data_IF_024511544078
#
_entry.id   IF_024511544078
#
_cell.length_a   1.000
_cell.length_b   1.000
_cell.length_c   1.000
_cell.angle_alpha   90.00
_cell.angle_beta   90.00
_cell.angle_gamma   90.00
#
_symmetry.space_group_name_H-M   'P 1'
#
loop_
_entity.id
_entity.type
_entity.pdbx_description
1 polymer ?
#
# COMPACT_ATOMS: atom_id res chain seq x y z
N UNK A 1 -8.79 6.88 45.73
CA UNK A 1 -8.98 7.10 44.47
C UNK A 1 -8.45 6.13 43.53
N UNK A 2 -9.24 4.46 43.17
CA UNK A 2 -8.55 3.96 42.26
C UNK A 2 -8.47 4.43 40.90
N UNK A 3 -7.29 4.57 40.10
CA UNK A 3 -6.77 5.21 38.92
C UNK A 3 -7.66 3.92 38.32
N UNK A 4 -8.79 4.41 37.16
CA UNK A 4 -9.30 3.93 36.31
C UNK A 4 -7.97 3.36 35.26
N UNK A 5 -8.01 2.08 35.31
CA UNK A 5 -7.27 1.43 34.43
C UNK A 5 -7.47 1.62 33.04
N UNK A 6 -6.54 2.20 31.90
CA UNK A 6 -6.60 2.58 30.83
C UNK A 6 -7.04 1.14 30.50
N UNK A 7 -8.29 0.76 29.46
CA UNK A 7 -8.57 0.05 28.87
C UNK A 7 -7.86 0.08 27.68
N UNK A 8 -7.08 -1.42 27.50
CA UNK A 8 -5.72 -1.39 25.98
C UNK A 8 -6.66 -2.30 25.08
N UNK A 9 -7.82 -1.21 24.67
CA UNK A 9 -8.92 -1.96 23.24
C UNK A 9 -8.87 -0.73 22.49
N UNK A 10 -9.12 -0.57 21.05
CA UNK A 10 -9.83 0.61 20.09
C UNK A 10 -10.81 0.98 20.30
N UNK A 11 -10.90 2.37 20.52
CA UNK A 11 -12.27 3.21 20.43
C UNK A 11 -13.27 2.20 19.41
N UNK A 12 -13.41 1.80 18.55
CA UNK A 12 -14.14 1.35 17.45
C UNK A 12 -14.07 -0.54 17.44
N UNK A 13 -15.02 -1.30 17.62
CA UNK A 13 -14.59 -2.70 18.37
C UNK A 13 -15.89 -3.58 17.46
N UNK A 14 -15.75 -4.94 16.96
CA UNK A 14 -16.70 -5.74 16.47
C UNK A 14 -17.70 -6.16 17.59
N UNK A 15 -18.88 -6.40 17.08
CA UNK A 15 -19.82 -6.96 18.65
C UNK A 15 -19.36 -7.85 19.36
N UNK A 16 -19.12 -8.59 20.25
CA UNK A 16 -19.09 -10.29 20.95
C UNK A 16 -17.57 -9.70 21.38
N UNK A 17 -16.96 -8.85 20.84
CA UNK A 17 -14.95 -8.60 21.23
C UNK A 17 -14.89 -7.71 22.77
N UNK A 18 -15.00 -8.03 23.82
CA UNK A 18 -14.96 -7.50 25.04
C UNK A 18 -13.96 -8.05 25.86
N UNK A 19 -12.96 -8.68 25.98
CA UNK A 19 -11.53 -8.95 26.41
C UNK A 19 -10.37 -7.96 25.73
N UNK A 20 -9.79 -6.92 26.73
CA UNK A 20 -8.29 -6.72 26.28
C UNK A 20 -7.48 -7.06 25.58
N UNK A 21 -7.05 -6.50 24.45
CA UNK A 21 -5.93 -7.29 23.45
C UNK A 21 -4.64 -7.17 24.59
N UNK A 22 -4.11 -8.58 24.13
CA UNK A 22 -3.01 -9.20 24.67
C UNK A 22 -1.68 -8.22 24.93
N UNK A 23 -1.11 -8.21 25.87
CA UNK A 23 0.19 -7.53 25.94
C UNK A 23 1.35 -8.83 25.10
N UNK A 24 1.96 -8.62 24.28
CA UNK A 24 3.22 -9.36 23.51
C UNK A 24 4.32 -8.72 23.37
N UNK A 25 5.17 -9.26 23.37
CA UNK A 25 6.88 -9.63 23.04
C UNK A 25 6.48 -9.56 21.26
N UNK A 26 7.22 -9.06 20.86
CA UNK A 26 7.35 -9.61 18.93
C UNK A 26 8.40 -10.93 18.51
N UNK A 27 9.28 -11.30 20.23
CA UNK A 27 10.14 -12.52 20.26
C UNK A 27 8.75 -13.26 20.66
N UNK A 28 7.68 -12.93 20.99
CA UNK A 28 6.42 -14.37 21.15
C UNK A 28 5.56 -14.26 19.81
N UNK A 29 6.21 -13.63 18.85
CA UNK A 29 5.25 -13.78 17.74
C UNK A 29 6.20 -13.91 16.35
N UNK A 30 7.08 -13.46 16.21
CA UNK A 30 8.30 -13.54 15.17
C UNK A 30 9.75 -13.40 15.46
N UNK A 31 10.36 -14.89 14.64
CA UNK A 31 11.93 -14.74 14.72
C UNK A 31 12.37 -14.02 14.02
N UNK A 32 13.35 -13.72 14.05
CA UNK A 32 14.41 -13.32 12.32
C UNK A 32 14.98 -14.65 11.80
N UNK A 33 14.58 -14.91 10.95
CA UNK A 33 15.25 -15.42 9.88
C UNK A 33 16.86 -14.98 8.72
N UNK A 34 17.46 -15.80 8.38
CA UNK A 34 18.40 -15.44 7.51
C UNK A 34 18.62 -16.79 6.25
N UNK A 35 17.65 -17.10 5.65
CA UNK A 35 17.81 -18.21 5.00
C UNK A 35 17.93 -17.54 3.10
N UNK A 36 19.10 -17.76 2.67
CA UNK A 36 19.70 -17.69 1.83
C UNK A 36 19.30 -18.47 0.29
N UNK A 37 18.93 -17.44 -0.44
CA UNK A 37 18.47 -18.70 -1.98
C UNK A 37 19.75 -19.67 -2.30
N UNK A 38 18.97 -20.43 -2.49
CA UNK A 38 20.02 -21.53 -3.33
C UNK A 38 19.90 -21.94 -4.75
N UNK A 39 19.44 -20.84 -5.01
CA UNK A 39 19.39 -20.69 -6.74
C UNK A 39 17.46 -21.55 -6.76
N UNK A 40 16.76 -21.50 -5.79
CA UNK A 40 15.52 -22.84 -5.89
C UNK A 40 14.47 -21.36 -6.53
N UNK A 41 14.95 -20.12 -5.99
CA UNK A 41 14.25 -18.89 -6.66
C UNK A 41 14.66 -18.65 -7.74
N UNK A 42 14.24 -18.13 -9.01
CA UNK A 42 14.77 -17.69 -10.04
C UNK A 42 14.58 -16.03 -10.43
N UNK A 43 14.93 -15.20 -11.32
CA UNK A 43 14.97 -13.69 -11.42
C UNK A 43 13.65 -13.39 -11.45
N UNK A 44 12.51 -14.10 -12.13
CA UNK A 44 10.98 -13.96 -11.90
C UNK A 44 10.45 -13.69 -10.23
N UNK A 45 11.03 -14.19 -9.71
CA UNK A 45 10.68 -14.60 -8.23
C UNK A 45 11.67 -13.33 -7.10
N UNK A 46 12.26 -12.15 -7.90
CA UNK A 46 12.46 -11.49 -6.94
C UNK A 46 11.22 -10.59 -6.80
N UNK A 47 11.14 -10.17 -5.43
CA UNK A 47 9.98 -9.34 -5.02
C UNK A 47 10.67 -7.95 -4.43
N UNK A 48 9.72 -6.63 -5.25
CA UNK A 48 9.59 -5.59 -4.95
C UNK A 48 9.00 -5.08 -3.15
N UNK A 49 10.20 -5.23 -2.49
CA UNK A 49 9.68 -4.89 -0.87
C UNK A 49 8.09 -3.50 -0.41
N UNK A 50 8.88 -2.79 -1.29
CA UNK A 50 8.32 -1.58 -1.10
C UNK A 50 7.21 -1.24 -1.63
N UNK A 51 6.70 -2.01 -3.02
CA UNK A 51 4.95 -1.99 -3.44
C UNK A 51 4.56 -3.66 -3.91
N UNK A 52 5.48 -4.47 -3.01
CA UNK A 52 4.76 -6.46 -3.18
C UNK A 52 4.23 -6.66 -4.31
N UNK A 53 5.40 -6.37 -5.51
CA UNK A 53 5.24 -7.13 -6.51
C UNK A 53 6.53 -7.81 -6.85
N UNK A 54 6.14 -8.81 -7.83
CA UNK A 54 7.32 -9.56 -8.84
C UNK A 54 7.78 -8.74 -10.12
N UNK A 55 9.40 -8.51 -10.10
CA UNK A 55 9.86 -7.68 -10.71
C UNK A 55 10.34 -8.72 -11.71
N UNK A 56 9.30 -8.07 -13.21
CA UNK A 56 9.35 -8.59 -14.28
C UNK A 56 10.39 -8.18 -14.96
N UNK A 57 11.26 -7.18 -14.80
CA UNK A 57 12.65 -6.50 -15.22
C UNK A 57 13.81 -6.40 -14.84
N UNK A 58 13.88 -7.22 -13.45
CA UNK A 58 15.10 -7.74 -12.66
C UNK A 58 16.24 -8.20 -13.58
N UNK A 59 17.38 -7.18 -13.89
CA UNK A 59 18.19 -7.55 -14.08
C UNK A 59 19.60 -7.61 -12.57
N UNK A 60 20.51 -8.84 -13.21
CA UNK A 60 21.56 -9.10 -12.24
C UNK A 60 22.33 -9.97 -13.03
N UNK A 61 23.90 -9.40 -12.36
CA UNK A 61 24.93 -9.21 -13.31
C UNK A 61 25.72 -10.79 -13.56
N UNK A 62 25.00 -11.47 -12.48
CA UNK A 62 24.93 -13.09 -12.77
C UNK A 62 24.17 -13.44 -11.99
N UNK A 63 23.76 -14.97 -12.12
CA UNK A 63 22.34 -15.48 -11.36
C UNK A 63 23.28 -16.12 -10.08
N UNK A 64 24.63 -16.76 -9.59
CA UNK A 64 24.97 -16.89 -9.08
C UNK A 64 24.73 -15.45 -7.79
N UNK A 65 24.72 -14.02 -8.36
CA UNK A 65 24.24 -13.10 -7.11
C UNK A 65 23.11 -13.16 -6.83
N UNK A 66 22.19 -14.04 -7.16
CA UNK A 66 20.89 -14.70 -6.55
C UNK A 66 20.89 -15.45 -5.07
N UNK A 67 22.21 -15.85 -4.81
CA UNK A 67 22.34 -16.53 -3.90
C UNK A 67 22.62 -15.60 -2.49
N UNK A 68 23.20 -14.22 -2.84
CA UNK A 68 23.03 -13.42 -1.66
C UNK A 68 21.86 -13.09 -1.25
N UNK A 69 20.62 -13.30 -2.41
CA UNK A 69 18.94 -13.16 -1.59
C UNK A 69 18.75 -13.49 -0.19
N UNK A 70 17.73 -13.05 0.46
CA UNK A 70 16.80 -13.81 1.53
C UNK A 70 15.82 -14.59 0.59
N UNK A 71 15.43 -15.65 1.13
CA UNK A 71 14.19 -15.53 0.47
C UNK A 71 12.96 -15.13 1.90
N UNK A 72 12.15 -15.03 1.03
CA UNK A 72 10.82 -14.32 1.75
C UNK A 72 9.59 -15.25 1.41
N UNK A 73 8.96 -15.79 2.10
CA UNK A 73 8.08 -16.56 2.00
C UNK A 73 6.79 -15.59 2.48
N UNK A 74 5.46 -16.04 2.06
CA UNK A 74 4.13 -15.61 2.27
C UNK A 74 3.67 -15.67 4.09
N UNK A 75 3.61 -14.34 4.16
CA UNK A 75 3.29 -14.39 5.55
C UNK A 75 4.54 -13.85 6.51
N UNK A 76 5.64 -13.70 5.54
CA UNK A 76 6.41 -13.53 6.35
C UNK A 76 6.97 -11.76 6.19
N UNK A 77 7.42 -11.29 7.56
CA UNK A 77 7.92 -9.64 7.21
C UNK A 77 9.10 -9.26 7.05
N UNK A 78 9.53 -8.31 6.41
CA UNK A 78 10.70 -7.90 5.40
C UNK A 78 10.96 -6.17 6.17
N UNK A 79 12.09 -5.61 6.67
CA UNK A 79 11.94 -4.54 7.44
C UNK A 79 12.50 -3.83 6.30
N UNK A 80 12.08 -2.33 5.84
CA UNK A 80 12.37 -1.50 4.78
C UNK A 80 12.95 -0.35 6.08
N UNK A 81 13.93 -0.16 5.36
CA UNK A 81 14.96 1.34 6.46
C UNK A 81 14.77 2.41 5.59
N UNK A 82 13.74 2.93 4.43
CA UNK A 82 13.41 4.09 3.48
C UNK A 82 12.76 4.78 4.54
N UNK A 83 13.24 6.02 4.43
CA UNK A 83 12.52 7.32 4.75
C UNK A 83 11.69 7.61 4.20
N UNK A 84 10.46 8.10 5.17
CA UNK A 84 9.40 8.82 3.81
C UNK A 84 8.77 9.77 4.90
N UNK A 85 7.74 10.64 3.72
CA UNK A 85 6.94 11.71 4.59
C UNK A 85 6.04 10.78 6.05
N UNK A 86 5.91 9.17 5.52
CA UNK A 86 4.44 8.97 6.48
C UNK A 86 5.49 7.44 7.43
N UNK A 87 6.77 6.86 7.00
CA UNK A 87 7.55 6.30 7.92
C UNK A 87 8.82 7.17 8.26
N UNK A 88 8.75 7.41 9.09
CA UNK A 88 9.89 8.59 10.03
C UNK A 88 11.14 7.17 10.22
N UNK A 89 10.65 5.93 10.55
CA UNK A 89 11.89 5.18 11.20
C UNK A 89 12.05 3.95 10.08
N UNK A 90 11.69 4.27 9.22
CA UNK A 90 11.61 2.99 8.10
C UNK A 90 10.32 2.25 8.66
N UNK A 91 9.79 1.20 8.10
CA UNK A 91 8.29 0.18 7.92
C UNK A 91 8.75 -1.39 7.81
N UNK A 92 8.05 -2.00 8.65
CA UNK A 92 7.65 -3.51 7.88
C UNK A 92 6.76 -3.73 7.25
N UNK A 93 7.24 -4.43 6.16
CA UNK A 93 6.29 -4.67 4.79
C UNK A 93 6.00 -6.23 4.90
N UNK A 94 4.62 -6.83 4.86
CA UNK A 94 4.19 -8.18 5.10
C UNK A 94 3.98 -8.76 3.55
N UNK A 95 5.00 -10.10 3.33
CA UNK A 95 4.34 -10.63 1.68
C UNK A 95 2.94 -11.36 2.17
N UNK A 96 2.33 -10.86 0.95
CA UNK A 96 0.81 -11.01 0.45
C UNK A 96 0.64 -11.70 -0.69
N UNK A 97 1.63 -12.22 -1.50
CA UNK A 97 1.82 -12.52 -2.71
C UNK A 97 2.25 -13.82 -3.24
N UNK A 98 3.25 -14.28 -2.32
CA UNK A 98 3.71 -15.26 -2.38
C UNK A 98 4.70 -15.44 -2.45
N UNK A 99 5.79 -17.08 -2.23
CA UNK A 99 6.89 -16.82 -2.05
C UNK A 99 7.98 -16.84 -2.75
N UNK A 100 9.07 -16.01 -2.87
CA UNK A 100 10.23 -15.60 -3.66
C UNK A 100 11.39 -14.69 -2.63
N UNK A 101 12.19 -14.01 -3.41
CA UNK A 101 13.24 -13.82 -2.85
C UNK A 101 13.64 -12.21 -2.83
N UNK A 102 13.75 -11.56 -1.91
CA UNK A 102 14.49 -10.20 -1.56
C UNK A 102 15.99 -9.98 -1.17
N UNK A 103 16.18 -8.78 -1.84
CA UNK A 103 17.83 -8.15 -1.39
C UNK A 103 17.93 -8.68 0.03
N UNK A 104 19.49 -9.02 0.08
CA UNK A 104 19.95 -9.35 1.54
C UNK A 104 20.08 -7.86 2.55
N UNK A 105 19.77 -6.36 1.86
CA UNK A 105 19.68 -5.82 3.06
C UNK A 105 19.04 -5.24 3.69
N UNK A 106 17.38 -6.51 3.40
CA UNK A 106 16.20 -6.37 4.54
C UNK A 106 16.45 -7.72 5.41
N UNK A 107 15.97 -7.31 6.68
CA UNK A 107 15.42 -7.82 7.53
C UNK A 107 14.79 -8.81 7.19
N UNK A 108 14.75 -10.16 7.43
CA UNK A 108 13.41 -10.49 7.33
C UNK A 108 12.99 -11.36 9.11
N UNK A 109 11.35 -11.47 9.08
CA UNK A 109 11.38 -12.17 9.99
C UNK A 109 10.36 -13.34 9.79
N UNK A 110 9.98 -14.03 10.44
CA UNK A 110 9.03 -15.13 10.18
C UNK A 110 7.84 -15.34 11.12
N UNK A 111 7.05 -15.71 11.42
CA UNK A 111 5.47 -15.59 12.37
C UNK A 111 5.88 -16.74 12.99
N UNK A 112 6.00 -16.86 14.36
CA UNK A 112 6.26 -18.52 14.92
C UNK A 112 4.98 -18.50 15.77
N UNK A 113 3.95 -17.86 15.54
CA UNK A 113 2.31 -17.90 16.12
C UNK A 113 1.40 -18.01 15.35
N UNK A 114 0.14 -18.67 15.58
CA UNK A 114 -1.36 -18.39 14.63
C UNK A 114 -1.68 -17.02 14.48
N UNK A 115 -2.07 -16.79 13.10
CA UNK A 115 -2.07 -14.98 12.83
C UNK A 115 -2.97 -15.32 11.70
N UNK A 116 -3.25 -13.40 11.96
CA UNK A 116 -4.13 -13.31 10.49
C UNK A 116 -3.26 -12.10 9.43
N UNK A 117 -2.93 -12.81 8.53
CA UNK A 117 -2.14 -11.79 7.45
C UNK A 117 -2.48 -10.32 7.41
N UNK A 118 -3.89 -10.52 7.01
CA UNK A 118 -4.57 -9.13 6.75
C UNK A 118 -4.28 -8.18 7.76
N UNK A 119 -4.56 -8.83 9.11
CA UNK A 119 -5.00 -8.12 9.80
C UNK A 119 -3.01 -7.60 10.15
N UNK A 120 -1.86 -8.14 10.16
CA UNK A 120 -0.98 -7.75 10.46
C UNK A 120 0.11 -7.08 9.53
N UNK A 121 -0.68 -7.24 8.16
CA UNK A 121 -0.79 -6.65 6.86
C UNK A 121 -0.60 -4.88 7.03
N UNK A 122 -1.71 -4.60 8.03
CA UNK A 122 -2.50 -3.27 8.44
C UNK A 122 -1.76 -2.82 9.43
N UNK A 123 -1.18 -3.41 11.20
CA UNK A 123 -0.98 -3.33 12.24
C UNK A 123 0.48 -2.87 11.78
N UNK A 124 1.47 -4.13 11.58
CA UNK A 124 2.43 -3.23 11.02
C UNK A 124 3.16 -2.61 10.81
N UNK A 125 1.99 -2.11 9.43
CA UNK A 125 2.36 -0.79 9.21
C UNK A 125 1.53 0.41 9.51
N UNK A 126 1.42 0.35 11.24
CA UNK A 126 0.29 1.40 11.36
C UNK A 126 1.32 2.24 12.04
N UNK A 127 1.75 3.64 11.24
CA UNK A 127 2.77 4.44 12.05
C UNK A 127 2.60 4.93 13.81
N UNK A 128 1.14 5.26 13.65
CA UNK A 128 1.36 5.72 15.31
C UNK A 128 1.54 4.95 16.60
N UNK A 129 1.62 3.47 16.39
CA UNK A 129 2.07 2.21 17.37
C UNK A 129 3.74 2.27 16.53
N UNK A 130 3.55 1.98 15.28
CA UNK A 130 5.15 1.53 15.02
C UNK A 130 6.04 2.22 14.65
N UNK A 131 5.74 3.86 14.52
CA UNK A 131 6.58 4.61 14.61
C UNK A 131 7.52 4.77 16.35
N UNK A 132 6.25 4.24 17.14
CA UNK A 132 7.08 4.40 18.23
C UNK A 132 8.01 2.94 18.98
N UNK A 133 7.61 2.18 18.44
CA UNK A 133 8.55 0.87 18.33
C UNK A 133 9.62 1.07 17.65
N UNK A 134 9.45 1.52 16.23
CA UNK A 134 10.74 1.72 15.56
C UNK A 134 11.68 2.67 15.85
N UNK A 135 11.33 3.88 16.88
CA UNK A 135 12.18 5.03 17.21
C UNK A 135 12.78 4.31 18.44
N UNK A 136 12.79 3.04 19.15
CA UNK A 136 13.69 2.75 20.27
C UNK A 136 14.67 1.23 19.61
N UNK A 137 14.10 1.19 18.74
CA UNK A 137 14.84 -0.61 17.93
C UNK A 137 15.67 -0.11 16.54
N UNK A 138 15.48 1.08 15.73
CA UNK A 138 16.67 1.53 15.17
C UNK A 138 17.59 2.58 15.19
N UNK A 139 18.32 2.43 14.33
CA UNK A 139 19.96 3.53 14.27
C UNK A 139 19.51 4.44 12.81
N UNK A 140 19.98 5.30 13.21
CA UNK A 140 19.88 6.22 11.75
C UNK A 140 21.45 6.52 11.16
N UNK A 141 20.96 6.08 9.96
CA UNK A 141 21.87 6.75 9.05
C UNK A 141 21.65 8.17 7.98
N UNK A 142 22.59 8.28 7.08
CA UNK A 142 22.56 9.59 6.30
C UNK A 142 20.81 9.77 5.52
N UNK A 143 21.23 7.96 5.06
CA UNK A 143 19.71 7.85 3.89
C UNK A 143 18.64 6.98 4.43
N UNK A 144 19.06 5.95 5.22
CA UNK A 144 17.99 4.98 5.79
C UNK A 144 18.45 4.78 6.97
N UNK A 145 17.38 3.96 8.06
CA UNK A 145 17.76 3.54 9.03
C UNK A 145 17.99 2.24 9.10
N UNK A 146 18.39 1.45 9.97
CA UNK A 146 19.08 0.30 10.14
C UNK A 146 18.73 -0.20 11.51
N UNK A 147 17.44 -1.68 11.20
CA UNK A 147 17.00 -1.96 12.48
C UNK A 147 17.70 -2.74 13.40
N UNK A 148 17.86 -2.84 14.82
CA UNK A 148 18.24 -3.05 15.96
C UNK A 148 17.34 -4.80 16.18
N UNK A 149 17.61 -5.74 15.34
CA UNK A 149 16.56 -6.96 15.42
C UNK A 149 16.11 -7.30 16.88
N UNK A 150 17.53 -7.49 17.63
CA UNK A 150 17.34 -7.98 19.24
C UNK A 150 16.50 -6.75 19.94
N UNK A 151 16.53 -5.86 19.48
CA UNK A 151 15.82 -4.79 20.46
C UNK A 151 14.18 -4.71 19.80
N UNK A 152 14.24 -5.15 18.58
CA UNK A 152 13.15 -4.98 17.97
C UNK A 152 12.14 -6.18 18.52
N UNK A 153 12.58 -7.55 18.56
CA UNK A 153 12.33 -8.50 19.09
C UNK A 153 11.88 -8.52 20.51
N UNK A 154 12.65 -7.23 21.63
CA UNK A 154 12.26 -7.25 22.63
C UNK A 154 10.75 -6.54 22.89
N UNK A 155 10.47 -6.08 21.78
CA UNK A 155 9.12 -4.53 22.07
C UNK A 155 7.99 -5.16 21.93
N UNK A 156 7.55 -4.54 22.35
CA UNK A 156 5.92 -4.92 23.06
C UNK A 156 4.71 -4.15 22.06
N UNK A 157 4.03 -5.40 22.14
CA UNK A 157 2.51 -4.57 21.29
C UNK A 157 1.56 -5.00 21.79
N UNK A 158 0.47 -5.27 21.74
CA UNK A 158 -1.23 -5.39 22.01
C UNK A 158 -1.47 -5.80 20.79
N UNK A 159 -2.30 -7.39 20.95
CA UNK A 159 -2.45 -8.56 19.84
C UNK A 159 -3.83 -8.60 20.29
N UNK A 160 -4.95 -8.25 19.34
CA UNK A 160 -6.09 -8.69 19.62
C UNK A 160 -6.77 -10.78 19.80
N UNK A 161 -7.30 -11.65 19.83
CA UNK A 161 -7.87 -12.68 19.69
C UNK A 161 -7.58 -12.63 17.92
N UNK A 162 -7.03 -14.20 17.75
CA UNK A 162 -7.23 -14.46 16.49
C UNK A 162 -8.48 -14.29 15.98
N UNK A 163 -9.60 -14.41 16.44
CA UNK A 163 -11.13 -14.13 15.90
C UNK A 163 -11.18 -13.14 15.31
N UNK A 164 -10.92 -11.62 16.57
CA UNK A 164 -10.80 -10.68 16.07
C UNK A 164 -9.81 -9.94 15.19
N UNK A 165 -8.98 -10.61 15.18
CA UNK A 165 -7.70 -10.63 13.53
C UNK A 165 -8.38 -10.15 12.27
N UNK A 166 -9.15 -11.63 12.62
CA UNK A 166 -9.67 -11.91 11.52
C UNK A 166 -10.54 -11.08 10.61
N UNK A 167 -11.64 -10.98 11.71
CA UNK A 167 -12.66 -9.08 11.07
C UNK A 167 -11.87 -8.19 11.22
N UNK A 168 -11.36 -7.65 11.72
CA UNK A 168 -10.21 -6.54 11.42
C UNK A 168 -9.75 -6.61 9.90
N UNK A 169 -9.20 -7.64 9.85
CA UNK A 169 -8.37 -7.81 8.32
C UNK A 169 -9.62 -7.98 7.03
N UNK A 170 -10.51 -8.79 7.76
CA UNK A 170 -11.36 -8.94 6.42
C UNK A 170 -11.87 -7.67 6.18
N UNK A 171 -12.18 -6.73 6.96
CA UNK A 171 -12.98 -5.62 6.96
C UNK A 171 -12.00 -4.46 5.93
N UNK A 172 -10.87 -4.39 6.61
CA UNK A 172 -9.41 -3.23 5.89
C UNK A 172 -9.22 -4.02 4.66
N UNK A 173 -8.85 -5.32 4.25
CA UNK A 173 -8.89 -5.48 2.98
C UNK A 173 -9.97 -5.67 2.04
N UNK A 174 -11.35 -5.53 2.53
CA UNK A 174 -12.77 -5.51 2.20
C UNK A 174 -12.44 -3.94 1.65
N UNK A 175 -12.23 -2.94 2.49
CA UNK A 175 -12.27 -1.84 1.66
C UNK A 175 -10.98 -1.40 1.06
N UNK A 176 -9.99 -2.11 1.10
CA UNK A 176 -8.36 -1.92 -0.12
C UNK A 176 -9.17 -2.34 -1.65
N UNK A 177 -9.53 -3.79 -1.61
CA UNK A 177 -10.32 -3.94 -2.51
C UNK A 177 -11.47 -2.65 -3.20
N UNK A 178 -12.10 -2.31 -2.71
CA UNK A 178 -13.36 -1.26 -3.07
C UNK A 178 -12.76 -0.33 -3.32
N UNK A 179 -11.89 0.32 -2.77
CA UNK A 179 -11.11 1.71 -2.99
C UNK A 179 -10.47 1.21 -4.51
N UNK A 180 -9.60 0.09 -4.92
CA UNK A 180 -8.72 -0.38 -6.07
C UNK A 180 -9.84 -0.89 -7.29
N UNK A 181 -10.78 -1.13 -6.75
CA UNK A 181 -11.94 -1.02 -8.04
C UNK A 181 -12.63 0.26 -8.53
N UNK A 182 -12.67 1.14 -7.66
CA UNK A 182 -13.29 2.86 -7.72
C UNK A 182 -12.14 3.25 -8.42
N UNK A 183 -11.02 3.21 -8.26
CA UNK A 183 -10.03 4.09 -9.38
C UNK A 183 -9.87 3.35 -10.28
N UNK A 184 -10.00 2.02 -10.77
CA UNK A 184 -10.20 1.40 -11.94
C UNK A 184 -11.10 1.51 -12.66
N UNK A 185 -12.39 1.99 -12.37
CA UNK A 185 -13.60 2.31 -12.67
C UNK A 185 -13.58 4.19 -13.18
N UNK A 186 -12.47 4.38 -12.56
CA UNK A 186 -12.73 6.45 -12.72
C UNK A 186 -11.06 6.68 -13.23
N UNK A 187 -10.36 5.77 -13.41
CA UNK A 187 -9.71 5.74 -14.61
C UNK A 187 -10.20 4.83 -15.80
N UNK A 188 -10.82 4.26 -16.28
CA UNK A 188 -11.79 3.55 -17.50
C UNK A 188 -12.63 4.92 -18.05
N UNK A 189 -13.28 5.52 -17.18
CA UNK A 189 -14.37 6.61 -17.35
C UNK A 189 -13.61 7.71 -17.93
N UNK A 190 -12.47 8.05 -17.12
CA UNK A 190 -11.62 9.28 -17.74
C UNK A 190 -11.37 8.78 -19.01
N UNK A 191 -10.74 8.03 -19.72
CA UNK A 191 -10.58 7.01 -20.68
C UNK A 191 -11.57 7.48 -21.69
N UNK A 192 -12.57 7.12 -21.32
CA UNK A 192 -13.77 7.25 -21.92
C UNK A 192 -14.35 8.68 -22.39
N UNK A 193 -14.44 9.30 -21.77
CA UNK A 193 -14.16 10.71 -21.72
C UNK A 193 -13.38 11.39 -22.59
N UNK A 194 -12.09 11.22 -22.26
CA UNK A 194 -11.18 11.62 -23.46
C UNK A 194 -11.48 10.87 -25.11
N UNK A 195 -11.64 9.57 -25.19
CA UNK A 195 -12.07 9.12 -26.04
C UNK A 195 -13.00 9.82 -27.22
N UNK A 196 -14.53 9.91 -26.19
CA UNK A 196 -15.57 10.59 -26.74
C UNK A 196 -15.71 11.96 -27.17
N UNK A 197 -14.49 12.87 -26.03
CA UNK A 197 -14.17 14.57 -26.51
C UNK A 197 -13.41 14.24 -27.82
N UNK A 198 -12.70 13.41 -28.66
CA UNK A 198 -11.96 13.53 -29.58
C UNK A 198 -13.12 12.82 -30.92
N UNK A 199 -13.74 12.36 -30.28
CA UNK A 199 -15.17 12.09 -31.58
C UNK A 199 -16.35 12.17 -31.71
N UNK A 200 -16.58 12.99 -30.79
CA UNK A 200 -17.86 14.17 -30.12
C UNK A 200 -17.48 15.50 -31.67
N UNK A 201 -16.42 16.10 -31.61
CA UNK A 201 -16.01 17.02 -31.99
C UNK A 201 -15.30 16.88 -33.46
N UNK A 202 -16.06 17.81 -34.53
CA UNK A 202 -15.05 18.00 -35.20
C UNK A 202 -13.08 17.97 -35.27
N UNK A 203 -11.96 17.49 -35.89
CA UNK A 203 -11.28 17.81 -36.20
C UNK A 203 -10.87 19.20 -36.97
N UNK A 204 -9.63 19.73 -36.95
CA UNK A 204 -9.40 21.34 -37.36
C UNK A 204 -9.88 21.13 -38.84
N UNK A 205 -10.49 22.05 -39.44
CA UNK A 205 -10.53 21.54 -40.80
C UNK A 205 -11.90 21.15 -40.74
N UNK A 206 -12.48 20.18 -40.01
CA UNK A 206 -13.61 19.23 -40.47
C UNK A 206 -15.15 20.16 -39.71
N UNK A 207 -16.08 19.70 -41.20
CA UNK A 207 -17.20 20.32 -40.20
C UNK A 207 -18.33 18.95 -40.00
N UNK A 208 -17.56 18.23 -39.85
CA UNK A 208 -18.27 16.65 -39.21
C UNK A 208 -17.56 15.75 -38.12
N UNK A 209 -18.38 15.85 -36.90
CA UNK A 209 -17.00 14.80 -35.71
C UNK A 209 -17.39 12.93 -36.78
N UNK A 210 -16.52 12.81 -35.98
CA UNK A 210 -16.37 11.24 -36.21
C UNK A 210 -17.61 10.49 -35.56
N UNK A 211 -18.22 10.70 -34.51
CA UNK A 211 -19.21 9.83 -33.99
C UNK A 211 -20.15 11.03 -33.73
N UNK A 212 -21.96 11.07 -33.45
CA UNK A 212 -22.78 11.43 -33.76
C UNK A 212 -23.81 11.16 -33.10
N UNK A 213 -24.97 11.98 -32.66
CA UNK A 213 -26.17 11.25 -32.16
C UNK A 213 -27.20 11.04 -33.09
N UNK A 214 -27.86 9.68 -32.96
CA UNK A 214 -29.07 9.21 -34.52
C UNK A 214 -29.72 10.77 -33.88
N UNK A 215 -30.02 10.79 -35.66
CA UNK A 215 -30.93 12.14 -35.58
C UNK A 215 -30.41 13.83 -35.97
N UNK A 216 -29.09 13.67 -35.91
CA UNK A 216 -28.07 14.91 -36.22
C UNK A 216 -27.40 14.71 -37.54
N UNK A 217 -27.98 15.24 -38.62
CA UNK A 217 -27.14 15.13 -40.06
C UNK A 217 -26.28 16.07 -40.41
N UNK A 218 -27.11 17.53 -40.32
CA UNK A 218 -26.45 18.63 -40.83
C UNK A 218 -25.09 18.83 -40.29
N UNK A 219 -23.88 19.44 -41.46
CA UNK A 219 -22.71 20.01 -41.04
C UNK A 219 -22.77 21.23 -39.66
N UNK A 220 -21.87 21.03 -38.67
CA UNK A 220 -21.69 22.01 -38.05
C UNK A 220 -21.30 23.35 -38.72
N UNK A 221 -22.19 24.44 -38.19
CA UNK A 221 -21.94 25.80 -38.39
C UNK A 221 -20.86 26.38 -38.27
N UNK A 222 -20.20 27.36 -38.97
CA UNK A 222 -19.17 27.76 -38.17
C UNK A 222 -19.40 29.21 -37.96
N UNK A 223 -19.12 29.72 -36.62
CA UNK A 223 -19.83 31.21 -36.59
C UNK A 223 -19.04 31.90 -35.82
N UNK A 224 -18.81 33.13 -35.23
CA UNK A 224 -17.83 34.02 -34.73
C UNK A 224 -18.23 33.84 -33.88
N UNK A 225 -17.02 33.61 -32.26
CA UNK A 225 -17.28 33.71 -30.83
C UNK A 225 -18.23 34.68 -30.76
N UNK A 226 -17.99 36.16 -31.39
CA UNK A 226 -19.18 37.35 -31.16
C UNK A 226 -20.67 37.23 -31.27
N UNK A 227 -20.88 36.36 -31.92
CA UNK A 227 -21.88 36.22 -32.38
C UNK A 227 -22.82 35.86 -30.99
N UNK A 228 -22.23 34.85 -30.20
CA UNK A 228 -23.18 34.41 -29.14
C UNK A 228 -22.66 34.85 -27.56
N UNK A 229 -21.75 36.11 -27.68
CA UNK A 229 -21.41 36.22 -26.65
C UNK A 229 -21.93 38.06 -26.80
N UNK A 230 -22.37 38.33 -25.62
CA UNK A 230 -22.59 40.10 -25.61
C UNK A 230 -21.25 40.48 -24.44
N UNK A 231 -20.89 41.42 -24.77
CA UNK A 231 -19.51 41.81 -24.05
C UNK A 231 -20.40 42.29 -22.42
N UNK A 232 -20.71 41.50 -21.37
CA UNK A 232 -21.27 42.24 -20.18
C UNK A 232 -19.98 42.76 -19.57
N UNK A 233 -19.59 44.59 -19.65
CA UNK A 233 -19.57 44.82 -19.15
C UNK A 233 -20.20 45.74 -17.37
N UNK A 234 -20.52 45.04 -16.69
CA UNK A 234 -20.65 45.01 -15.58
C UNK A 234 -18.98 45.52 -14.27
N UNK A 235 -19.33 46.80 -14.54
CA UNK A 235 -18.62 47.21 -13.18
C UNK A 235 -18.69 47.06 -12.19
N UNK A 236 -18.64 46.60 -11.21
CA UNK A 236 -18.49 46.49 -9.65
C UNK A 236 -18.01 47.85 -9.28
N UNK A 237 -18.22 48.58 -9.40
CA UNK A 237 -17.95 49.86 -8.36
C UNK A 237 -17.70 49.32 -7.15
N UNK A 238 -16.15 49.74 -6.36
CA UNK A 238 -16.43 48.95 -4.94
C UNK A 238 -16.83 50.46 -4.11
#
# INVERSE_FOLDING_TARGET
MMSKEKRRVPKLRFPGFTEDWEQRKFSDLYEKISEKNDLSYSLDKIISVANMYYKSDAKVSNEEYLKTYNIFRYGEIAFEGNKSKDFTYGRFVENTIGDGIISHVFEVFRPITKYDIYFWKYYINYEPIMGKVLSRCTKKTTMMTNLVAKDFLKEIVFVPSLAEQKRIGILLNTLDKSITLHHRKLDNLKLKKKALLQKLFPKNGERYPEFRFPGFTDAWEQRKLGDFTNQINTFVNP
#
